data_IF_018586960131
#
_entry.id   IF_018586960131
#
_cell.length_a   1.000
_cell.length_b   1.000
_cell.length_c   1.000
_cell.angle_alpha   90.00
_cell.angle_beta   90.00
_cell.angle_gamma   90.00
#
_symmetry.space_group_name_H-M   'P 1'
#
loop_
_entity.id
_entity.type
_entity.pdbx_description
1 polymer ?
#
# COMPACT_ATOMS: atom_id res chain seq x y z
N UNK A 1 27.84 -7.62 -2.08
CA UNK A 1 28.82 -6.36 -2.08
C UNK A 1 28.45 -5.71 -0.37
N UNK A 2 29.12 -5.29 -0.26
CA UNK A 2 28.76 -5.36 1.63
C UNK A 2 28.49 -3.82 1.41
N UNK A 3 27.54 -3.31 2.41
CA UNK A 3 26.84 -2.18 2.29
C UNK A 3 27.75 -0.79 2.20
N UNK A 4 28.79 -0.85 3.35
CA UNK A 4 30.02 -0.13 3.45
C UNK A 4 30.31 0.74 2.25
N UNK A 5 31.08 -0.35 1.00
CA UNK A 5 31.24 -0.29 -0.38
C UNK A 5 30.26 0.77 -1.15
N UNK A 6 28.55 0.46 -1.14
CA UNK A 6 28.04 0.84 -2.15
C UNK A 6 27.73 2.42 -1.64
N UNK A 7 28.10 2.71 -0.41
CA UNK A 7 27.74 3.91 0.70
C UNK A 7 29.21 5.16 0.15
N UNK A 8 30.48 4.20 0.15
CA UNK A 8 31.30 5.40 -0.23
C UNK A 8 31.37 5.62 -2.13
N UNK A 9 31.24 4.52 -2.60
CA UNK A 9 30.70 4.88 -4.10
C UNK A 9 29.59 5.90 -4.14
N UNK A 10 29.05 6.28 -3.50
CA UNK A 10 27.47 7.11 -3.64
C UNK A 10 26.47 6.44 -4.44
N UNK A 11 26.36 4.81 -4.25
CA UNK A 11 25.64 4.25 -5.03
C UNK A 11 23.84 4.11 -4.45
N UNK A 12 23.36 5.47 -4.08
CA UNK A 12 22.23 5.75 -3.11
C UNK A 12 20.83 4.59 -4.31
N UNK A 13 20.75 4.78 -5.19
CA UNK A 13 19.63 4.13 -5.36
C UNK A 13 19.63 2.22 -5.40
N UNK A 14 21.12 2.13 -5.56
CA UNK A 14 21.12 0.40 -5.31
C UNK A 14 20.90 0.06 -4.05
N UNK A 15 21.43 1.33 -2.86
CA UNK A 15 20.77 0.87 -1.83
C UNK A 15 19.77 0.98 -0.97
N UNK A 16 18.64 1.85 -1.97
CA UNK A 16 17.53 2.10 -1.72
C UNK A 16 16.50 0.72 -2.03
N UNK A 17 17.09 0.16 -3.04
CA UNK A 17 16.16 -1.26 -3.25
C UNK A 17 16.75 -2.53 -2.47
N UNK A 18 17.87 -2.78 -1.84
CA UNK A 18 18.11 -3.00 -0.82
C UNK A 18 17.04 -3.99 0.34
N UNK A 19 16.64 -5.14 0.40
CA UNK A 19 15.71 -5.17 1.43
C UNK A 19 16.18 -5.29 2.74
N UNK A 20 15.18 -4.82 3.58
CA UNK A 20 15.04 -5.01 5.46
C UNK A 20 15.99 -3.77 5.45
N UNK A 21 16.20 -2.50 4.89
CA UNK A 21 17.05 -1.32 5.86
C UNK A 21 16.38 -1.12 6.75
N UNK A 22 16.66 -0.71 7.95
CA UNK A 22 16.36 -0.27 9.14
C UNK A 22 15.76 0.99 8.99
N UNK A 23 14.97 1.35 9.57
CA UNK A 23 14.46 3.05 9.94
C UNK A 23 15.45 4.09 10.15
N UNK A 24 15.72 3.42 11.22
CA UNK A 24 17.40 4.32 11.87
C UNK A 24 18.65 4.52 10.47
N UNK A 25 18.81 3.45 9.58
CA UNK A 25 19.31 3.64 8.15
C UNK A 25 18.72 4.70 7.64
N UNK A 26 17.69 4.46 7.56
CA UNK A 26 16.96 5.26 6.16
C UNK A 26 16.72 6.80 6.69
N UNK A 27 16.25 6.95 8.36
CA UNK A 27 16.76 8.85 8.85
C UNK A 27 17.60 9.02 8.69
N UNK A 28 19.19 8.15 9.13
CA UNK A 28 20.51 8.85 8.87
C UNK A 28 21.21 9.00 7.47
N UNK A 29 19.99 8.27 6.62
CA UNK A 29 20.79 8.56 4.68
C UNK A 29 19.33 9.36 3.90
N UNK A 30 18.62 9.97 5.22
CA UNK A 30 17.17 9.85 4.13
C UNK A 30 17.22 11.26 3.06
N UNK A 31 18.25 11.84 2.97
CA UNK A 31 18.64 12.59 1.99
C UNK A 31 19.41 12.31 0.71
N UNK A 32 19.96 11.17 0.63
CA UNK A 32 20.33 10.54 -0.11
C UNK A 32 19.52 9.33 -0.80
N UNK A 33 18.53 9.04 -0.10
CA UNK A 33 17.80 7.58 -0.33
C UNK A 33 16.78 7.88 -1.38
N UNK A 34 16.52 7.32 -2.55
CA UNK A 34 15.44 7.67 -3.05
C UNK A 34 14.14 7.03 -2.64
N UNK A 35 13.70 7.93 -2.22
CA UNK A 35 11.98 7.59 -1.54
C UNK A 35 11.09 6.74 -2.45
N UNK A 36 10.99 6.87 -3.71
CA UNK A 36 10.68 6.19 -4.46
C UNK A 36 10.32 4.34 -4.52
N UNK A 37 11.79 4.19 -4.41
CA UNK A 37 12.64 2.52 -4.18
C UNK A 37 11.92 2.57 -2.83
N UNK A 38 12.31 3.05 -1.61
CA UNK A 38 11.85 2.99 -0.33
C UNK A 38 10.17 2.50 -0.47
N UNK A 39 9.58 3.38 -0.37
CA UNK A 39 8.21 3.07 -0.36
C UNK A 39 7.29 1.99 -1.11
N UNK A 40 8.79 1.82 -2.30
CA UNK A 40 8.00 0.25 -3.25
C UNK A 40 8.79 -0.74 -2.29
N UNK A 41 9.89 -0.93 -1.76
CA UNK A 41 10.82 -2.22 -1.95
C UNK A 41 10.90 -2.06 0.36
N UNK A 42 10.64 -1.54 0.96
CA UNK A 42 10.77 -1.53 2.55
C UNK A 42 9.43 -2.03 3.12
N UNK A 43 9.35 -2.64 3.60
CA UNK A 43 8.36 -2.80 5.02
C UNK A 43 8.35 -1.54 6.04
N UNK A 44 7.78 -0.62 5.45
CA UNK A 44 7.89 0.89 6.52
C UNK A 44 6.72 0.58 7.82
N UNK A 45 6.88 1.24 8.81
CA UNK A 45 6.12 1.38 10.01
C UNK A 45 5.38 2.33 9.49
N UNK A 46 4.01 2.77 10.05
CA UNK A 46 3.49 3.92 10.06
C UNK A 46 3.55 4.91 11.05
N UNK A 47 4.44 5.25 12.07
CA UNK A 47 5.08 6.10 12.71
C UNK A 47 6.18 6.77 11.76
N UNK A 48 7.18 5.88 11.01
CA UNK A 48 8.12 6.33 9.90
C UNK A 48 7.29 7.15 9.00
N UNK A 49 6.41 6.66 8.42
CA UNK A 49 5.89 7.25 7.29
C UNK A 49 5.14 8.61 7.62
N UNK A 50 4.34 8.41 9.34
CA UNK A 50 4.31 9.81 9.60
C UNK A 50 5.56 10.92 9.30
N UNK A 51 6.24 10.54 10.19
CA UNK A 51 7.22 11.12 10.49
C UNK A 51 8.47 11.94 9.14
N UNK A 52 7.97 11.06 8.39
CA UNK A 52 8.53 11.65 6.66
C UNK A 52 7.93 11.47 5.88
N UNK A 53 6.29 12.17 5.98
CA UNK A 53 5.01 12.43 5.30
C UNK A 53 5.00 12.94 4.31
N UNK A 54 6.46 14.03 4.15
CA UNK A 54 6.46 15.00 2.76
C UNK A 54 7.52 14.21 1.71
N UNK A 55 8.11 13.14 1.90
CA UNK A 55 9.17 12.05 1.16
C UNK A 55 8.10 10.73 0.67
N UNK A 56 7.06 10.30 1.36
CA UNK A 56 6.49 9.51 0.87
C UNK A 56 5.96 9.55 -0.60
N UNK A 57 5.89 8.41 -1.26
CA UNK A 57 5.41 8.08 -2.32
C UNK A 57 3.89 7.75 -2.23
N UNK A 58 2.86 7.96 -2.14
CA UNK A 58 1.30 7.41 -1.71
C UNK A 58 0.77 6.64 -2.62
N UNK A 59 0.94 6.71 -4.05
CA UNK A 59 0.59 5.50 -4.44
C UNK A 59 1.18 4.06 -4.19
N UNK A 60 2.39 4.48 -3.77
CA UNK A 60 3.56 3.15 -3.69
C UNK A 60 3.22 2.89 -1.74
N UNK A 61 2.54 3.87 -1.08
CA UNK A 61 2.07 3.46 -0.13
C UNK A 61 0.97 3.11 -0.03
N UNK A 62 -0.10 3.09 -0.31
CA UNK A 62 -1.55 2.70 -1.04
C UNK A 62 -1.59 1.05 -1.60
N UNK A 63 -0.44 1.18 -1.85
CA UNK A 63 -0.54 -0.43 -2.96
C UNK A 63 0.91 -1.61 -2.13
N UNK A 64 1.47 -0.68 -1.50
CA UNK A 64 2.57 -2.02 -0.85
C UNK A 64 2.84 -1.76 0.57
N UNK A 65 2.25 -0.82 1.18
CA UNK A 65 2.24 -1.12 2.34
C UNK A 65 1.21 -1.67 3.42
N UNK A 66 1.21 -2.11 4.63
CA UNK A 66 0.08 -2.43 5.07
C UNK A 66 -0.15 -1.51 6.19
N UNK A 67 -1.67 -1.07 5.58
CA UNK A 67 -2.23 -0.02 6.47
C UNK A 67 -3.47 -0.20 7.35
N UNK A 68 -3.63 0.29 8.34
CA UNK A 68 -3.98 0.45 9.60
C UNK A 68 -5.27 1.34 9.36
N UNK A 69 -6.42 0.92 10.11
CA UNK A 69 -7.85 2.04 9.77
C UNK A 69 -7.60 3.27 10.18
N UNK A 70 -6.75 3.74 11.63
CA UNK A 70 -6.13 4.95 11.68
C UNK A 70 -5.76 5.61 10.55
N UNK A 71 -4.12 4.86 10.22
CA UNK A 71 -3.46 5.40 9.06
C UNK A 71 -4.47 5.71 7.83
N UNK A 72 -5.26 4.57 7.23
CA UNK A 72 -6.29 5.56 6.16
C UNK A 72 -7.12 6.49 6.82
N UNK A 73 -7.64 6.56 7.77
CA UNK A 73 -8.74 7.92 8.41
C UNK A 73 -7.41 8.91 8.45
N UNK A 74 -6.51 9.15 8.76
CA UNK A 74 -5.57 10.31 9.12
C UNK A 74 -5.36 10.71 7.49
N UNK A 75 -4.84 9.64 6.79
CA UNK A 75 -3.97 10.10 5.25
C UNK A 75 -5.28 9.84 3.92
N UNK A 76 -6.73 9.75 4.35
CA UNK A 76 -7.57 9.41 3.23
C UNK A 76 -7.66 10.60 2.00
N UNK A 77 -7.27 11.59 2.26
CA UNK A 77 -7.15 12.49 0.91
C UNK A 77 -5.84 12.55 -0.04
N UNK A 78 -4.28 11.79 0.80
CA UNK A 78 -3.62 11.40 0.02
C UNK A 78 -3.38 9.82 -1.06
N UNK A 79 -4.05 9.06 0.25
CA UNK A 79 -3.84 7.64 -0.27
C UNK A 79 -4.93 7.63 -1.78
N UNK A 80 -4.27 6.48 -2.77
CA UNK A 80 -4.82 6.28 -4.05
C UNK A 80 -5.88 5.38 -3.72
N UNK A 81 -7.15 5.99 -3.79
CA UNK A 81 -8.31 4.86 -3.55
C UNK A 81 -8.51 4.01 -4.40
N UNK A 82 -8.08 3.79 -5.72
CA UNK A 82 -8.22 2.68 -6.75
C UNK A 82 -6.98 1.74 -6.21
N UNK A 83 -5.60 2.14 -5.83
CA UNK A 83 -4.78 0.70 -5.52
C UNK A 83 -5.33 0.23 -3.97
N UNK A 84 -5.94 1.33 -3.50
CA UNK A 84 -5.95 0.86 -1.81
C UNK A 84 -7.77 -0.28 -1.87
N UNK A 85 -8.38 0.16 -2.66
CA UNK A 85 -9.67 -0.91 -3.16
C UNK A 85 -8.68 -2.36 -4.27
N UNK A 86 -7.83 -2.37 -4.81
CA UNK A 86 -7.01 -3.14 -5.52
C UNK A 86 -6.28 -4.10 -4.63
N UNK A 87 -5.25 -3.44 -3.54
CA UNK A 87 -4.08 -3.73 -3.19
C UNK A 87 -4.28 -4.32 -1.39
N UNK A 88 -5.45 -3.39 -0.47
CA UNK A 88 -5.66 -3.42 0.62
C UNK A 88 -6.54 -4.50 1.57
N UNK A 89 -6.08 -4.84 2.43
CA UNK A 89 -7.21 -5.77 2.88
C UNK A 89 -8.63 -4.98 3.92
N UNK A 90 -9.46 -4.94 3.36
CA UNK A 90 -10.63 -3.64 3.45
C UNK A 90 -11.02 -4.20 4.54
N UNK A 91 -10.98 -3.25 5.53
CA UNK A 91 -12.06 -3.84 6.61
C UNK A 91 -13.59 -3.84 7.04
N UNK A 92 -14.70 -4.33 7.31
CA UNK A 92 -15.90 -4.06 7.71
C UNK A 92 -16.09 -2.30 7.89
N UNK A 93 -15.42 -1.98 9.04
CA UNK A 93 -15.52 -0.68 9.29
C UNK A 93 -14.76 0.33 8.11
N UNK A 94 -13.42 0.46 7.32
CA UNK A 94 -13.09 1.17 6.41
C UNK A 94 -13.73 1.51 5.56
N UNK A 95 -14.90 -0.18 4.90
CA UNK A 95 -15.57 -0.15 3.89
C UNK A 95 -16.74 0.61 3.87
N UNK A 96 -17.48 0.48 5.10
CA UNK A 96 -18.68 1.57 5.45
C UNK A 96 -18.58 2.83 6.10
N UNK A 97 -16.92 3.38 6.28
CA UNK A 97 -16.95 4.76 6.72
C UNK A 97 -16.24 5.28 5.17
N UNK A 98 -15.79 4.75 3.87
CA UNK A 98 -15.27 5.07 2.65
C UNK A 98 -16.10 4.32 1.35
N UNK A 99 -16.97 3.95 1.84
CA UNK A 99 -17.53 3.24 0.78
C UNK A 99 -17.75 4.50 -0.67
N UNK A 100 -18.01 5.50 -0.28
CA UNK A 100 -18.31 6.29 -1.87
C UNK A 100 -16.56 6.50 -2.43
N UNK A 101 -15.34 6.72 -1.71
CA UNK A 101 -13.98 6.58 -2.69
C UNK A 101 -13.49 4.93 -3.16
N UNK A 102 -14.01 4.08 -2.61
CA UNK A 102 -13.69 2.49 -2.92
C UNK A 102 -14.29 2.65 -4.00
N UNK A 103 -13.60 1.98 -4.81
CA UNK A 103 -14.08 2.01 -6.60
C UNK A 103 -13.97 -0.16 -6.45
N UNK A 104 -15.78 0.19 -6.55
CA UNK A 104 -16.51 -1.65 -6.43
C UNK A 104 -15.81 -2.44 -7.51
N UNK A 105 -15.76 -1.66 -9.19
CA UNK A 105 -15.27 -2.51 -9.46
C UNK A 105 -13.78 -3.27 -9.85
N UNK A 106 -12.73 -2.49 -9.07
CA UNK A 106 -11.70 -2.96 -8.86
C UNK A 106 -11.62 -3.84 -7.38
N UNK A 107 -12.60 -3.67 -6.56
CA UNK A 107 -12.77 -4.34 -5.45
C UNK A 107 -13.54 -6.08 -5.92
N UNK A 108 -14.53 -5.82 -6.93
CA UNK A 108 -15.35 -6.95 -6.92
C UNK A 108 -14.20 -8.21 -8.19
N UNK A 109 -13.27 -7.81 -8.65
CA UNK A 109 -12.06 -8.05 -9.61
C UNK A 109 -10.71 -8.50 -9.15
N UNK A 110 -10.70 -7.96 -7.84
CA UNK A 110 -9.23 -8.50 -6.72
C UNK A 110 -9.13 -9.03 -5.63
N UNK A 111 -10.29 -8.74 -4.79
CA UNK A 111 -10.39 -8.82 -3.68
C UNK A 111 -11.04 -10.28 -3.05
N UNK A 112 -10.54 -10.71 -2.44
CA UNK A 112 -11.14 -11.97 -1.62
C UNK A 112 -12.58 -11.96 -0.64
N UNK A 113 -13.29 -11.73 -1.11
CA UNK A 113 -14.33 -11.47 0.09
C UNK A 113 -15.39 -12.72 0.42
N UNK A 114 -15.79 -12.63 1.62
CA UNK A 114 -16.15 -13.61 2.22
C UNK A 114 -17.56 -13.43 2.13
N UNK A 115 -18.31 -14.40 2.42
CA UNK A 115 -19.81 -14.72 1.96
C UNK A 115 -20.73 -13.85 2.41
N UNK A 116 -20.29 -13.38 3.93
CA UNK A 116 -20.92 -12.57 4.35
C UNK A 116 -20.62 -10.96 3.99
N UNK A 117 -19.54 -10.81 2.79
CA UNK A 117 -19.24 -9.60 2.88
C UNK A 117 -20.21 -9.18 1.78
N UNK A 118 -20.61 -10.39 0.42
CA UNK A 118 -20.74 -10.13 -0.67
C UNK A 118 -22.39 -10.13 -0.55
N UNK A 119 -22.67 -10.88 0.20
CA UNK A 119 -24.30 -10.53 0.87
C UNK A 119 -24.88 -9.28 1.25
N UNK A 120 -24.18 -8.73 1.73
CA UNK A 120 -24.29 -6.97 2.57
C UNK A 120 -23.82 -6.45 1.35
N UNK A 121 -23.27 -6.24 0.48
CA UNK A 121 -22.73 -5.46 -0.70
C UNK A 121 -23.50 -5.87 -1.77
N UNK A 122 -24.29 -6.98 -2.21
CA UNK A 122 -24.47 -7.45 -3.20
C UNK A 122 -25.00 -6.25 -4.22
N UNK A 123 -25.56 -5.19 -4.16
CA UNK A 123 -26.03 -4.25 -5.06
C UNK A 123 -24.93 -3.32 -5.72
N UNK A 124 -23.33 -3.60 -5.15
CA UNK A 124 -22.45 -2.86 -5.69
C UNK A 124 -21.36 -3.77 -6.27
N UNK A 125 -21.24 -4.75 -6.00
CA UNK A 125 -20.84 -5.65 -6.50
C UNK A 125 -21.11 -6.12 -8.11
N UNK A 126 -20.03 -5.55 -8.81
CA UNK A 126 -19.92 -6.62 -10.01
C UNK A 126 -19.89 -7.81 -10.18
N UNK A 127 -20.84 -9.38 -10.44
CA UNK A 127 -20.64 -9.90 -10.38
C UNK A 127 -20.21 -10.73 -11.39
N UNK A 128 -20.90 -9.98 -12.60
CA UNK A 128 -20.04 -10.35 -14.12
C UNK A 128 -18.19 -10.49 -13.94
N UNK A 129 -17.77 -9.33 -13.41
CA UNK A 129 -16.16 -9.46 -12.87
C UNK A 129 -16.27 -9.93 -11.78
N UNK A 130 -16.66 -10.39 -10.91
CA UNK A 130 -16.28 -11.37 -9.61
C UNK A 130 -16.35 -12.88 -10.41
N UNK A 131 -17.36 -13.11 -10.59
CA UNK A 131 -17.03 -14.93 -11.65
C UNK A 131 -15.79 -14.87 -12.75
N UNK A 132 -15.89 -13.99 -13.50
CA UNK A 132 -14.78 -14.03 -14.44
C UNK A 132 -13.68 -14.22 -14.36
N UNK A 133 -13.64 -13.47 -12.69
CA UNK A 133 -11.40 -12.85 -12.71
C UNK A 133 -11.49 -14.15 -10.97
N UNK A 134 -12.49 -14.80 -10.59
CA UNK A 134 -12.23 -15.50 -9.57
C UNK A 134 -12.58 -17.23 -9.50
N UNK A 135 -13.30 -17.34 -11.07
CA UNK A 135 -13.25 -18.84 -11.63
C UNK A 135 -11.92 -19.05 -11.86
N UNK A 136 -10.99 -18.46 -12.29
CA UNK A 136 -9.85 -18.40 -12.75
C UNK A 136 -8.46 -18.54 -11.63
N UNK A 137 -8.99 -18.40 -10.31
CA UNK A 137 -7.98 -18.86 -9.37
C UNK A 137 -7.78 -19.98 -8.64
N UNK A 138 -8.40 -21.21 -9.53
CA UNK A 138 -8.52 -22.39 -9.12
C UNK A 138 -7.41 -23.68 -9.45
#
# INVERSE_FOLDING_TARGET
MEMNKLIELGKWSEISIIENLSEEFMDKYQYQLDWGYICQAQNLSENFMRSHENKMVWNFISKYQNLTESFINDYQNKLNWDLISMYQNLSKINIEKFKHKLNWKLISQYQNMSESFKNKYENKINWKLFEKFNKNKK
#
